data_IF_828217108655
#
_entry.id   IF_828217108655
#
_cell.length_a   1.000
_cell.length_b   1.000
_cell.length_c   1.000
_cell.angle_alpha   90.00
_cell.angle_beta   90.00
_cell.angle_gamma   90.00
#
_symmetry.space_group_name_H-M   'P 1'
#
loop_
_entity.id
_entity.type
_entity.pdbx_description
1 polymer ?
#
# COMPACT_ATOMS: atom_id res chain seq x y z
N UNK A 1 28.36 -3.13 10.91
CA UNK A 1 27.39 -2.37 10.08
C UNK A 1 27.59 -3.00 8.66
N UNK A 2 28.71 -3.43 7.99
CA UNK A 2 28.93 -3.83 6.13
C UNK A 2 28.06 -5.37 6.46
N UNK A 3 28.30 -6.05 7.47
CA UNK A 3 27.29 -7.26 7.42
C UNK A 3 25.54 -6.92 7.36
N UNK A 4 25.07 -6.52 8.20
CA UNK A 4 23.63 -6.03 8.08
C UNK A 4 22.96 -5.96 7.00
N UNK A 5 23.98 -4.74 6.15
CA UNK A 5 23.33 -4.10 4.96
C UNK A 5 23.62 -4.98 3.71
N UNK A 6 25.05 -5.69 3.86
CA UNK A 6 24.99 -7.12 2.59
C UNK A 6 23.81 -8.23 2.88
N UNK A 7 23.65 -8.30 4.21
CA UNK A 7 22.54 -9.77 4.21
C UNK A 7 21.20 -8.92 3.73
N UNK A 8 20.90 -7.73 3.89
CA UNK A 8 19.63 -7.40 3.66
C UNK A 8 19.73 -7.19 2.02
N UNK A 9 20.49 -6.71 1.96
CA UNK A 9 21.38 -6.70 0.01
C UNK A 9 20.77 -7.77 -0.83
N UNK A 10 20.99 -9.17 0.00
CA UNK A 10 21.12 -10.21 -0.68
C UNK A 10 19.53 -10.88 -0.79
N UNK A 11 18.39 -10.41 0.05
CA UNK A 11 17.11 -10.82 -0.55
C UNK A 11 16.31 -10.46 -1.38
N UNK A 12 15.88 -11.45 -1.79
CA UNK A 12 14.45 -11.44 -3.28
C UNK A 12 13.80 -10.06 -2.61
N UNK A 13 13.46 -9.99 -1.84
CA UNK A 13 12.44 -8.90 -1.25
C UNK A 13 13.28 -7.67 -1.52
N UNK A 14 14.57 -7.40 -1.34
CA UNK A 14 15.28 -5.84 -1.61
C UNK A 14 15.19 -5.94 -2.82
N UNK A 15 15.30 -7.15 -3.77
CA UNK A 15 16.20 -7.14 -5.20
C UNK A 15 14.86 -6.51 -6.02
N UNK A 16 13.11 -7.08 -5.46
CA UNK A 16 12.07 -6.63 -6.10
C UNK A 16 11.74 -5.39 -5.73
N UNK A 17 11.66 -5.09 -4.68
CA UNK A 17 11.52 -3.43 -4.26
C UNK A 17 12.58 -2.66 -5.58
N UNK A 18 13.90 -2.88 -5.60
CA UNK A 18 14.34 -2.01 -6.46
C UNK A 18 13.38 -2.25 -8.11
N UNK A 19 13.12 -3.32 -8.02
CA UNK A 19 12.80 -3.16 -10.02
C UNK A 19 11.28 -1.87 -10.10
N UNK A 20 11.22 -1.11 -8.66
CA UNK A 20 9.68 -0.37 -8.78
C UNK A 20 9.98 1.07 -10.06
N UNK A 21 11.13 1.64 -10.44
CA UNK A 21 11.33 2.42 -11.18
C UNK A 21 11.55 2.34 -12.34
N UNK A 22 11.63 0.41 -12.94
CA UNK A 22 11.62 -0.12 -14.29
C UNK A 22 9.92 -0.20 -14.61
N UNK A 23 9.51 -0.59 -13.47
CA UNK A 23 7.72 -0.66 -13.33
C UNK A 23 7.00 0.49 -13.54
N UNK A 24 7.27 1.56 -12.89
CA UNK A 24 6.66 2.84 -13.71
C UNK A 24 7.35 2.99 -14.78
N UNK A 25 8.17 3.01 -14.94
CA UNK A 25 8.14 2.86 -16.84
C UNK A 25 7.58 2.20 -17.49
N UNK A 26 7.81 1.21 -17.17
CA UNK A 26 6.32 0.88 -18.25
C UNK A 26 5.03 0.61 -17.94
N UNK A 27 4.41 1.25 -16.94
CA UNK A 27 3.13 1.31 -17.01
C UNK A 27 2.86 3.30 -17.32
N UNK A 28 3.64 3.76 -17.11
CA UNK A 28 3.68 5.19 -18.37
C UNK A 28 3.70 4.72 -19.82
N UNK A 29 4.53 3.93 -19.96
CA UNK A 29 4.46 3.30 -21.89
C UNK A 29 3.50 2.88 -22.16
N UNK A 30 2.48 2.18 -21.13
CA UNK A 30 1.27 1.15 -21.11
C UNK A 30 0.28 2.51 -20.66
N UNK A 31 0.34 3.64 -20.59
CA UNK A 31 -0.94 4.55 -20.28
C UNK A 31 -1.82 4.71 -21.26
N UNK A 32 -2.12 4.26 -21.92
CA UNK A 32 -3.43 4.50 -23.46
C UNK A 32 -3.83 3.58 -22.75
N UNK A 33 -3.34 2.12 -22.37
CA UNK A 33 -4.51 1.28 -22.22
C UNK A 33 -5.72 1.91 -20.77
N UNK A 34 -4.98 2.33 -19.36
CA UNK A 34 -5.51 2.76 -18.74
C UNK A 34 -6.54 3.65 -19.15
N UNK A 35 -6.15 4.91 -20.06
CA UNK A 35 -7.22 6.09 -20.41
C UNK A 35 -8.66 5.31 -20.97
N UNK A 36 -7.89 4.30 -21.87
CA UNK A 36 -9.35 3.85 -22.83
C UNK A 36 -10.21 2.90 -21.62
N UNK A 37 -9.64 2.57 -20.52
CA UNK A 37 -10.82 1.58 -19.59
C UNK A 37 -11.16 3.07 -18.59
N UNK A 38 -10.59 4.31 -19.03
CA UNK A 38 -11.23 5.52 -17.60
C UNK A 38 -12.24 6.31 -18.78
N UNK A 39 -11.94 6.23 -20.00
CA UNK A 39 -12.97 6.82 -21.23
C UNK A 39 -14.79 5.84 -20.92
N UNK A 40 -14.31 4.64 -20.83
CA UNK A 40 -15.33 3.72 -20.59
C UNK A 40 -16.06 4.04 -19.32
N UNK A 41 -15.35 3.85 -18.17
CA UNK A 41 -16.25 4.07 -17.30
C UNK A 41 -16.64 5.69 -17.23
N UNK A 42 -16.16 6.59 -17.62
CA UNK A 42 -16.98 8.08 -17.96
C UNK A 42 -18.01 8.26 -18.23
N UNK A 43 -18.51 7.37 -19.58
CA UNK A 43 -19.33 6.84 -20.22
C UNK A 43 -20.29 6.20 -19.31
N UNK A 44 -20.14 5.62 -18.07
CA UNK A 44 -21.18 4.96 -17.43
C UNK A 44 -21.51 5.62 -15.61
N UNK A 45 -22.75 5.86 -15.50
CA UNK A 45 -23.36 6.32 -14.60
C UNK A 45 -23.61 5.67 -13.25
N UNK A 46 -22.15 5.14 -12.58
CA UNK A 46 -22.29 4.24 -11.25
C UNK A 46 -22.90 5.01 -10.23
N UNK A 47 -23.84 4.29 -9.01
CA UNK A 47 -24.09 4.92 -8.08
C UNK A 47 -23.06 4.77 -7.46
N UNK A 48 -22.26 3.88 -6.91
CA UNK A 48 -21.39 3.33 -6.09
C UNK A 48 -20.32 2.73 -6.79
N UNK A 49 -18.91 2.53 -6.11
CA UNK A 49 -17.95 2.16 -6.56
C UNK A 49 -17.66 0.97 -5.34
N UNK A 50 -17.32 -0.18 -5.50
CA UNK A 50 -16.95 -1.07 -4.00
C UNK A 50 -15.32 -1.41 -4.55
N UNK A 51 -14.67 -1.59 -3.73
CA UNK A 51 -13.13 -1.98 -3.61
C UNK A 51 -12.79 -3.49 -2.98
N UNK A 52 -12.45 -4.32 -3.74
CA UNK A 52 -12.36 -6.14 -3.47
C UNK A 52 -10.72 -6.37 -3.32
N UNK A 53 -10.33 -6.35 -1.93
CA UNK A 53 -8.68 -6.56 -1.56
C UNK A 53 -8.47 -7.44 -0.46
N UNK A 54 -8.05 -8.25 -0.46
CA UNK A 54 -7.31 -8.90 1.02
C UNK A 54 -5.82 -8.75 1.25
N UNK A 55 -5.61 -9.00 2.49
CA UNK A 55 -4.04 -8.33 2.85
C UNK A 55 -3.23 -7.52 2.44
N UNK A 56 -1.98 -6.97 1.19
CA UNK A 56 -1.75 -6.23 1.25
C UNK A 56 -2.30 -5.57 -0.43
N UNK A 57 -3.15 -6.31 -1.01
CA UNK A 57 -4.48 -5.84 -1.94
C UNK A 57 -5.57 -4.86 -1.59
N UNK A 58 -5.91 -5.35 -0.05
CA UNK A 58 -6.59 -4.97 1.07
C UNK A 58 -6.54 -3.22 0.97
N UNK A 59 -5.04 -3.22 1.51
CA UNK A 59 -4.48 -2.08 2.11
C UNK A 59 -4.20 -1.31 0.66
N UNK A 60 -3.79 -1.63 -0.61
CA UNK A 60 -4.21 -1.29 -1.77
C UNK A 60 -5.64 -0.57 -2.09
N UNK A 61 -6.71 -1.03 -1.81
CA UNK A 61 -7.88 -1.13 -2.48
C UNK A 61 -8.45 0.13 -1.14
N UNK A 62 -8.09 0.20 0.08
CA UNK A 62 -8.11 1.80 0.87
C UNK A 62 -7.34 2.73 0.05
N UNK A 63 -6.36 2.69 -0.23
CA UNK A 63 -5.72 3.82 -1.18
C UNK A 63 -6.53 4.13 -2.05
N UNK A 64 -6.77 3.41 -3.29
CA UNK A 64 -8.09 3.97 -4.38
C UNK A 64 -9.67 4.50 -3.82
N UNK A 65 -9.71 3.59 -2.51
CA UNK A 65 -11.22 4.09 -2.12
C UNK A 65 -10.44 5.51 -1.88
N UNK A 66 -9.77 6.13 -0.96
CA UNK A 66 -8.63 7.54 -0.81
C UNK A 66 -9.46 8.67 -2.19
N UNK A 67 -8.88 7.68 -2.92
CA UNK A 67 -8.15 8.70 -4.30
C UNK A 67 -9.92 8.96 -5.33
N UNK A 68 -10.75 7.79 -5.08
CA UNK A 68 -11.97 7.86 -5.47
C UNK A 68 -12.94 9.03 -5.20
N UNK A 69 -13.01 9.06 -3.80
CA UNK A 69 -13.66 9.43 -2.91
C UNK A 69 -12.99 11.23 -2.74
N UNK A 70 -12.13 11.05 -2.73
CA UNK A 70 -11.01 12.84 -2.63
C UNK A 70 -11.42 13.77 -4.26
N UNK A 71 -10.79 12.83 -5.28
CA UNK A 71 -10.83 13.09 -6.87
C UNK A 71 -11.93 12.82 -7.10
N UNK A 72 -12.94 12.30 -7.22
CA UNK A 72 -14.21 12.16 -7.95
C UNK A 72 -15.14 12.01 -7.44
N UNK A 73 -15.44 12.97 -6.16
CA UNK A 73 -16.65 12.55 -5.09
C UNK A 73 -17.50 11.83 -5.08
N UNK A 74 -17.07 10.22 -5.53
CA UNK A 74 -17.98 9.40 -5.24
C UNK A 74 -17.62 8.11 -4.36
N UNK A 75 -18.88 7.75 -3.73
CA UNK A 75 -19.01 6.97 -2.76
C UNK A 75 -18.47 5.79 -2.74
N UNK A 76 -17.12 4.98 -2.10
CA UNK A 76 -16.63 3.91 -2.10
C UNK A 76 -16.96 3.39 -1.42
N UNK A 77 -17.39 1.61 -1.09
CA UNK A 77 -17.54 1.02 -0.19
C UNK A 77 -16.67 -0.38 -0.13
N UNK A 78 -16.15 -0.65 0.88
CA UNK A 78 -15.17 -1.94 1.38
C UNK A 78 -15.99 -2.99 1.12
N UNK A 79 -15.75 -3.96 0.09
CA UNK A 79 -16.64 -5.33 -0.18
C UNK A 79 -16.24 -6.32 1.09
N UNK A 80 -17.22 -7.40 1.24
CA UNK A 80 -16.92 -8.03 2.08
C UNK A 80 -17.09 -9.37 2.05
N UNK A 81 -16.37 -10.28 1.31
CA UNK A 81 -16.69 -11.49 0.66
C UNK A 81 -17.59 -12.55 1.71
N UNK A 82 -17.06 -12.54 2.51
CA UNK A 82 -17.91 -13.09 3.29
C UNK A 82 -19.24 -13.65 3.13
N UNK A 83 -20.17 -12.42 2.95
CA UNK A 83 -21.02 -12.33 2.59
C UNK A 83 -21.68 -12.83 1.63
N UNK A 84 -21.33 -13.20 0.82
CA UNK A 84 -21.13 -14.43 -0.85
C UNK A 84 -20.46 -15.33 0.06
N UNK A 85 -19.40 -15.80 0.01
CA UNK A 85 -18.98 -16.99 0.17
C UNK A 85 -19.39 -18.39 1.67
N UNK A 86 -20.06 -17.08 2.88
CA UNK A 86 -20.19 -17.57 4.10
C UNK A 86 -22.01 -17.96 3.82
N UNK A 87 -21.98 -16.48 3.53
CA UNK A 87 -23.66 -16.49 4.01
C UNK A 87 -24.77 -16.72 2.90
N UNK A 88 -24.17 -16.71 1.72
CA UNK A 88 -24.64 -17.21 0.38
C UNK A 88 -25.80 -15.99 0.38
N UNK A 89 -25.37 -14.51 0.77
CA UNK A 89 -26.10 -13.55 0.47
C UNK A 89 -26.30 -12.96 -0.83
N UNK A 90 -27.60 -12.66 -1.03
CA UNK A 90 -27.70 -11.98 -2.48
C UNK A 90 -26.94 -10.27 -2.21
N UNK A 91 -26.50 -9.93 -3.31
CA UNK A 91 -25.74 -8.78 -3.15
C UNK A 91 -26.54 -7.80 -4.60
N UNK A 92 -27.22 -6.71 -4.07
CA UNK A 92 -27.57 -5.55 -5.49
C UNK A 92 -26.79 -4.90 -5.56
N UNK A 93 -26.10 -5.56 -6.89
CA UNK A 93 -24.84 -4.52 -8.06
C UNK A 93 -25.61 -3.76 -9.25
N UNK A 94 -26.81 -3.62 -9.21
CA UNK A 94 -26.95 -2.91 -10.35
C UNK A 94 -26.41 -1.34 -10.23
N UNK A 95 -25.47 -1.34 -11.14
CA UNK A 95 -25.52 0.13 -11.30
C UNK A 95 -24.19 0.75 -10.70
N UNK A 96 -23.42 -0.44 -9.91
CA UNK A 96 -22.32 -0.44 -9.22
C UNK A 96 -20.70 -0.49 -9.98
N UNK A 97 -20.25 0.03 -9.87
CA UNK A 97 -18.39 -0.18 -10.50
C UNK A 97 -18.02 -1.01 -9.20
N UNK A 98 -16.86 -2.39 -9.52
CA UNK A 98 -16.54 -3.20 -8.82
C UNK A 98 -14.84 -3.00 -9.04
N UNK A 99 -14.28 -2.79 -8.25
CA UNK A 99 -13.00 -3.14 -9.01
C UNK A 99 -11.81 -3.86 -7.80
N UNK A 100 -11.08 -4.72 -8.01
CA UNK A 100 -10.72 -6.13 -7.53
C UNK A 100 -9.28 -5.79 -7.52
N UNK A 101 -8.83 -5.77 -6.45
CA UNK A 101 -7.40 -6.01 -6.72
C UNK A 101 -6.62 -7.41 -6.14
N UNK A 102 -5.94 -7.46 -6.70
CA UNK A 102 -5.26 -8.91 -6.20
C UNK A 102 -3.70 -8.87 -7.27
N UNK A 103 -2.73 -9.14 -6.17
CA UNK A 103 -1.84 -9.89 -6.99
C UNK A 103 -1.84 -11.40 -7.80
N UNK A 104 -2.32 -12.16 -7.50
CA UNK A 104 -2.59 -13.58 -7.86
C UNK A 104 -3.33 -13.59 -8.84
N UNK A 105 -4.70 -13.14 -8.82
CA UNK A 105 -6.05 -13.15 -9.00
C UNK A 105 -6.46 -14.15 -8.51
N UNK A 106 -5.88 -15.74 -7.53
CA UNK A 106 -6.42 -16.60 -7.52
C UNK A 106 -7.15 -16.96 -6.42
N UNK A 107 -7.83 -16.31 -5.33
CA UNK A 107 -8.29 -16.17 -4.13
C UNK A 107 -9.15 -16.25 -3.88
N UNK A 108 -10.00 -17.47 -3.81
CA UNK A 108 -11.34 -18.22 -4.01
C UNK A 108 -12.16 -17.26 -3.61
N UNK A 109 -12.10 -16.78 -2.44
CA UNK A 109 -13.23 -15.84 -2.09
C UNK A 109 -13.31 -14.56 -2.57
N UNK A 110 -12.50 -13.84 -3.25
CA UNK A 110 -12.50 -13.00 -4.29
C UNK A 110 -13.09 -13.40 -5.59
N UNK A 111 -12.80 -14.41 -5.86
CA UNK A 111 -13.14 -14.92 -7.25
C UNK A 111 -14.81 -15.24 -7.11
N UNK A 112 -15.39 -15.68 -6.04
CA UNK A 112 -16.85 -15.57 -5.91
C UNK A 112 -17.90 -14.52 -5.44
N UNK A 113 -17.15 -13.80 -4.51
CA UNK A 113 -17.17 -12.33 -4.98
C UNK A 113 -17.99 -11.85 -5.96
N UNK A 114 -16.65 -11.70 -6.54
CA UNK A 114 -16.89 -11.07 -8.22
C UNK A 114 -17.64 -11.98 -8.89
N UNK A 115 -17.83 -13.10 -8.54
CA UNK A 115 -18.82 -13.72 -9.71
C UNK A 115 -20.12 -13.33 -9.45
N UNK A 116 -20.53 -13.26 -7.83
CA UNK A 116 -21.85 -12.86 -7.82
C UNK A 116 -21.79 -11.53 -7.79
N UNK A 117 -21.14 -10.80 -7.92
CA UNK A 117 -21.45 -9.07 -8.05
C UNK A 117 -21.51 -8.76 -9.26
N UNK A 118 -21.08 -9.65 -10.42
CA UNK A 118 -21.27 -9.66 -12.09
C UNK A 118 -22.86 -10.01 -12.08
N UNK A 119 -23.08 -11.02 -11.65
CA UNK A 119 -24.20 -11.89 -12.00
C UNK A 119 -25.37 -11.25 -11.30
N UNK A 120 -25.23 -10.05 -10.65
CA UNK A 120 -26.22 -8.79 -9.69
C UNK A 120 -26.05 -7.71 -10.44
N UNK A 121 -25.23 -7.30 -11.82
CA UNK A 121 -25.36 -6.23 -12.34
C UNK A 121 -24.58 -5.36 -12.18
N UNK A 122 -23.37 -5.52 -11.35
CA UNK A 122 -22.45 -4.84 -11.57
C UNK A 122 -21.24 -5.15 -12.89
N UNK A 123 -20.43 -3.81 -12.78
CA UNK A 123 -19.54 -3.75 -13.78
C UNK A 123 -18.25 -4.14 -12.82
N UNK A 124 -17.06 -4.86 -13.98
CA UNK A 124 -16.15 -5.44 -12.91
C UNK A 124 -14.30 -5.02 -13.68
N UNK A 125 -14.00 -4.31 -12.99
CA UNK A 125 -12.15 -4.05 -13.39
C UNK A 125 -11.74 -5.04 -11.97
N UNK A 126 -10.74 -6.14 -13.04
CA UNK A 126 -9.75 -6.69 -12.31
C UNK A 126 -8.17 -5.63 -12.72
N UNK A 127 -7.76 -5.65 -11.27
CA UNK A 127 -6.42 -5.43 -11.36
C UNK A 127 -5.04 -6.52 -10.79
N UNK A 128 -4.38 -7.22 -11.67
CA UNK A 128 -4.02 -8.76 -11.14
C UNK A 128 -2.77 -8.34 -12.30
N UNK A 129 -1.67 -8.88 -11.80
CA UNK A 129 -0.68 -9.62 -12.74
C UNK A 129 -0.01 -10.62 -13.12
N UNK A 130 -1.32 -11.31 -13.42
CA UNK A 130 -1.57 -12.63 -14.34
C UNK A 130 -2.80 -12.32 -15.07
N UNK A 131 -2.77 -12.11 -16.31
CA UNK A 131 -4.14 -11.84 -16.97
C UNK A 131 -4.70 -13.00 -17.29
N UNK A 132 -4.22 -14.32 -17.00
CA UNK A 132 -4.98 -15.69 -17.14
C UNK A 132 -5.59 -16.15 -16.02
N UNK A 133 -5.31 -15.24 -14.72
CA UNK A 133 -6.22 -15.59 -13.28
C UNK A 133 -7.21 -15.79 -13.54
N UNK A 134 -7.91 -16.22 -12.22
CA UNK A 134 -9.65 -16.45 -12.26
C UNK A 134 -10.52 -15.11 -12.37
N UNK A 135 -9.83 -13.96 -11.89
CA UNK A 135 -10.28 -12.86 -11.09
C UNK A 135 -10.43 -11.74 -12.65
N UNK A 136 -9.26 -12.44 -13.20
CA UNK A 136 -8.98 -11.00 -14.59
C UNK A 136 -10.00 -11.70 -15.74
N UNK A 137 -10.09 -12.99 -15.56
CA UNK A 137 -11.18 -13.77 -17.37
C UNK A 137 -12.55 -13.37 -16.39
N UNK A 138 -12.70 -13.05 -15.28
CA UNK A 138 -14.05 -12.70 -15.28
C UNK A 138 -14.35 -10.63 -15.40
N UNK A 139 -13.58 -10.15 -15.54
CA UNK A 139 -13.70 -8.91 -15.47
C UNK A 139 -14.17 -8.59 -16.78
N UNK A 140 -14.95 -7.37 -17.15
CA UNK A 140 -15.12 -6.40 -18.48
C UNK A 140 -14.03 -6.28 -18.35
N UNK A 141 -13.16 -5.56 -17.72
CA UNK A 141 -11.94 -4.61 -18.24
C UNK A 141 -10.40 -5.38 -16.94
N UNK A 142 -9.66 -5.56 -17.73
CA UNK A 142 -7.97 -6.07 -17.04
C UNK A 142 -7.10 -5.09 -16.81
N UNK A 143 -6.46 -4.51 -15.35
CA UNK A 143 -5.30 -3.77 -15.79
C UNK A 143 -4.77 -4.93 -15.30
N UNK A 144 -3.22 -4.74 -16.27
CA UNK A 144 -2.38 -5.58 -15.97
C UNK A 144 -1.00 -4.72 -14.96
N UNK A 145 -0.66 -5.36 -13.89
CA UNK A 145 0.00 -4.49 -13.08
C UNK A 145 1.88 -4.77 -13.66
N UNK A 146 1.55 -5.43 -14.28
CA UNK A 146 2.90 -5.58 -15.39
C UNK A 146 4.41 -5.84 -14.49
N UNK A 147 4.38 -6.47 -13.18
CA UNK A 147 5.48 -6.66 -12.40
C UNK A 147 5.99 -7.84 -12.21
N UNK A 148 5.96 -8.51 -13.69
CA UNK A 148 6.70 -9.78 -13.84
C UNK A 148 6.49 -10.75 -12.52
N UNK A 149 7.49 -11.68 -12.38
CA UNK A 149 7.45 -12.50 -11.12
C UNK A 149 7.62 -11.81 -9.93
N UNK A 150 6.97 -11.97 -8.83
CA UNK A 150 6.89 -11.62 -7.77
C UNK A 150 7.28 -13.08 -6.52
N UNK A 151 8.25 -13.41 -6.09
CA UNK A 151 8.87 -14.27 -5.79
C UNK A 151 9.28 -14.53 -4.14
N UNK A 152 9.11 -13.46 -3.67
CA UNK A 152 9.46 -12.67 -2.40
C UNK A 152 7.78 -13.49 -1.71
N UNK A 153 7.56 -13.88 -0.60
CA UNK A 153 6.19 -14.21 0.28
C UNK A 153 5.39 -12.93 0.56
N UNK A 154 6.19 -12.34 1.14
CA UNK A 154 5.63 -10.86 1.44
C UNK A 154 5.17 -10.24 0.01
N UNK A 155 4.62 -9.51 -0.36
CA UNK A 155 4.68 -8.74 -1.30
C UNK A 155 5.24 -7.38 -1.13
N UNK A 156 5.69 -6.68 -2.73
CA UNK A 156 6.30 -5.77 -2.50
C UNK A 156 5.95 -4.79 -3.69
N UNK A 157 6.66 -4.78 -4.85
CA UNK A 157 6.40 -4.65 -6.17
C UNK A 157 5.13 -4.22 -6.50
N UNK A 158 4.64 -5.47 -6.53
CA UNK A 158 2.85 -5.67 -6.86
C UNK A 158 2.32 -4.58 -5.78
N UNK A 159 2.32 -4.83 -4.27
CA UNK A 159 1.88 -3.65 -3.70
C UNK A 159 1.54 -2.30 -4.02
N UNK A 160 3.40 -1.71 -4.55
CA UNK A 160 3.35 -0.22 -5.26
C UNK A 160 2.90 -0.02 -6.94
N UNK A 161 2.74 -1.18 -7.46
CA UNK A 161 2.38 -0.79 -8.35
C UNK A 161 0.41 -1.33 -8.78
N UNK A 162 -0.19 -1.68 -7.52
CA UNK A 162 -1.67 -1.44 -7.42
C UNK A 162 -1.63 -0.08 -6.72
N UNK A 163 -0.50 0.71 -5.87
CA UNK A 163 -1.07 1.91 -5.66
C UNK A 163 -0.49 2.97 -7.11
N UNK A 164 0.35 2.61 -8.17
CA UNK A 164 0.78 3.17 -9.20
C UNK A 164 -0.69 2.62 -9.93
N UNK A 165 -0.85 1.89 -10.40
CA UNK A 165 -2.04 1.90 -11.37
C UNK A 165 -3.93 2.61 -10.75
N UNK A 166 -3.93 2.49 -9.58
CA UNK A 166 -4.61 3.21 -8.81
C UNK A 166 -5.08 4.88 -9.34
N UNK A 167 -3.40 5.42 -8.78
CA UNK A 167 -3.41 6.25 -9.51
C UNK A 167 -3.34 6.92 -10.43
N UNK A 168 -2.83 6.70 -11.85
CA UNK A 168 -3.01 6.42 -12.89
C UNK A 168 -4.48 6.13 -13.41
N UNK A 169 -5.43 5.29 -13.04
CA UNK A 169 -6.86 4.99 -13.44
C UNK A 169 -7.64 5.84 -13.14
N UNK A 170 -7.63 6.45 -11.74
CA UNK A 170 -8.45 7.91 -11.26
C UNK A 170 -7.65 9.02 -11.90
N UNK A 171 -6.41 9.60 -11.93
CA UNK A 171 -6.26 10.53 -12.76
C UNK A 171 -6.45 10.63 -14.18
N UNK A 172 -6.72 9.68 -14.85
CA UNK A 172 -7.47 9.70 -15.90
C UNK A 172 -8.89 9.82 -16.19
N UNK A 173 -9.55 9.21 -15.57
CA UNK A 173 -11.10 9.95 -14.52
C UNK A 173 -11.27 11.21 -14.38
N UNK A 174 -10.38 11.83 -13.50
CA UNK A 174 -10.50 13.06 -13.06
C UNK A 174 -9.55 13.92 -13.93
N UNK A 175 -8.99 13.56 -15.09
CA UNK A 175 -8.44 14.66 -16.00
C UNK A 175 -7.08 15.14 -14.98
N UNK A 176 -6.85 15.01 -14.44
CA UNK A 176 -5.11 15.21 -13.49
C UNK A 176 -4.23 14.39 -14.58
N UNK A 177 -2.97 15.48 -14.59
CA UNK A 177 -1.58 15.31 -14.78
C UNK A 177 -0.73 14.58 -14.89
N UNK A 178 -0.11 13.03 -14.61
CA UNK A 178 0.70 12.46 -13.99
C UNK A 178 1.83 13.34 -13.65
N UNK A 179 2.67 13.75 -12.89
CA UNK A 179 3.85 14.63 -12.76
C UNK A 179 4.69 13.64 -13.44
N UNK A 180 6.01 14.09 -14.13
CA UNK A 180 7.25 14.25 -14.78
C UNK A 180 7.80 13.33 -13.81
N UNK A 181 8.56 12.34 -13.90
CA UNK A 181 10.34 11.64 -13.79
C UNK A 181 10.00 11.30 -12.39
N UNK A 182 8.96 10.21 -12.48
CA UNK A 182 8.31 8.98 -11.27
C UNK A 182 9.13 8.52 -10.74
N UNK A 183 10.08 7.87 -12.29
CA UNK A 183 10.70 6.33 -12.11
C UNK A 183 12.22 6.89 -11.72
N UNK A 184 12.85 8.03 -12.22
CA UNK A 184 13.89 8.50 -11.51
C UNK A 184 14.08 8.95 -10.13
N UNK A 185 12.62 9.80 -9.70
CA UNK A 185 12.30 10.22 -7.93
C UNK A 185 12.46 8.62 -7.19
N UNK A 186 11.61 7.74 -7.69
CA UNK A 186 11.39 6.57 -7.19
C UNK A 186 13.15 5.88 -7.34
N UNK A 187 13.60 5.68 -7.99
CA UNK A 187 15.25 5.55 -7.93
C UNK A 187 15.88 6.31 -6.95
N UNK A 188 15.53 7.38 -6.96
CA UNK A 188 16.28 8.12 -5.77
C UNK A 188 15.71 8.08 -4.02
N UNK A 189 14.43 8.14 -4.65
CA UNK A 189 13.64 7.44 -2.79
C UNK A 189 14.58 6.17 -2.32
N UNK A 190 14.66 5.52 -2.67
CA UNK A 190 15.12 4.13 -2.41
C UNK A 190 16.41 3.85 -2.47
N UNK A 191 17.47 4.98 -2.93
CA UNK A 191 19.17 4.75 -2.72
C UNK A 191 19.06 5.62 -1.68
N UNK A 192 18.77 6.63 -1.43
CA UNK A 192 18.59 7.92 -0.06
C UNK A 192 18.64 7.42 0.82
N UNK A 193 17.16 6.28 1.31
CA UNK A 193 16.80 5.44 2.01
C UNK A 193 17.56 4.77 2.70
N UNK A 194 18.34 4.09 2.14
CA UNK A 194 19.17 2.58 2.74
C UNK A 194 20.12 3.19 3.41
N UNK A 195 20.60 4.26 3.39
CA UNK A 195 21.89 4.79 4.73
C UNK A 195 20.99 4.93 5.61
N UNK A 196 19.92 5.87 5.46
CA UNK A 196 19.08 5.97 6.98
C UNK A 196 18.50 4.96 7.72
N UNK A 197 18.03 4.03 6.84
CA UNK A 197 17.53 3.09 7.39
C UNK A 197 18.52 2.08 8.23
N UNK A 198 19.79 2.05 7.70
CA UNK A 198 21.11 0.92 7.95
C UNK A 198 21.05 1.71 9.58
N UNK A 199 21.15 2.65 9.14
CA UNK A 199 21.35 3.79 10.65
C UNK A 199 20.56 3.74 11.54
N UNK A 200 18.90 3.45 11.48
CA UNK A 200 18.49 3.37 11.83
C UNK A 200 18.13 2.11 13.32
N UNK A 201 19.57 2.02 13.90
CA UNK A 201 19.77 0.33 14.74
C UNK A 201 18.66 0.33 15.66
N UNK A 202 18.14 1.35 16.57
CA UNK A 202 17.19 0.66 17.65
C UNK A 202 15.65 0.44 17.18
N UNK A 203 15.16 0.86 15.71
CA UNK A 203 13.99 0.73 14.98
C UNK A 203 14.41 -1.34 14.59
N UNK A 204 15.11 -1.60 14.34
CA UNK A 204 15.73 -2.96 13.50
C UNK A 204 15.30 -3.77 15.09
N UNK A 205 15.32 -3.62 16.01
CA UNK A 205 15.34 -4.09 17.43
C UNK A 205 14.37 -4.48 18.18
N UNK A 206 13.41 -3.14 17.50
CA UNK A 206 12.13 -2.58 18.21
C UNK A 206 11.44 -3.98 18.34
N UNK A 207 10.53 -3.67 19.92
CA UNK A 207 9.61 -5.12 19.87
C UNK A 207 7.89 -4.41 19.45
N UNK A 208 8.37 -3.08 20.36
CA UNK A 208 6.97 -2.26 20.74
C UNK A 208 7.20 -1.01 19.73
N UNK A 209 6.01 -1.49 18.54
CA UNK A 209 6.28 -0.25 17.43
C UNK A 209 5.17 -0.01 17.04
N UNK A 210 4.54 1.34 16.70
CA UNK A 210 2.71 1.74 16.20
C UNK A 210 3.47 2.62 15.41
N UNK A 211 2.20 2.43 14.13
CA UNK A 211 2.60 3.12 12.92
C UNK A 211 1.71 3.84 12.86
N UNK A 212 1.48 4.72 12.24
CA UNK A 212 0.57 5.88 12.11
C UNK A 212 0.21 6.66 10.62
N UNK A 213 -0.38 6.43 9.89
CA UNK A 213 -0.75 7.17 8.87
C UNK A 213 -2.18 8.53 8.83
N UNK A 214 -2.76 8.89 8.03
CA UNK A 214 -3.54 9.67 7.46
C UNK A 214 -3.39 10.10 6.21
N UNK A 215 -5.45 9.99 6.08
CA UNK A 215 -5.49 9.87 4.23
C UNK A 215 -4.79 9.10 3.19
N UNK A 216 -4.24 9.48 2.07
CA UNK A 216 -3.56 8.30 1.39
C UNK A 216 -2.48 7.44 2.03
N UNK A 217 -1.77 7.93 2.92
CA UNK A 217 -0.31 7.28 3.73
C UNK A 217 -0.92 6.29 4.74
N UNK A 218 -2.36 6.46 5.13
CA UNK A 218 -3.04 5.27 6.20
C UNK A 218 -3.04 4.00 5.32
N UNK A 219 -3.36 3.64 4.33
CA UNK A 219 -2.96 2.09 3.25
C UNK A 219 -1.44 2.08 3.49
N UNK A 220 -0.45 2.70 3.65
CA UNK A 220 0.91 2.50 3.62
C UNK A 220 1.32 2.42 5.10
N UNK A 221 0.53 2.58 6.33
CA UNK A 221 0.86 2.25 7.77
C UNK A 221 0.04 1.23 7.78
N UNK A 222 -0.48 0.92 7.56
CA UNK A 222 -1.33 -0.71 7.88
C UNK A 222 -0.47 -1.45 6.63
N UNK A 223 0.01 -0.90 5.52
CA UNK A 223 0.91 -1.97 5.14
C UNK A 223 2.39 -2.36 5.45
N UNK A 224 3.02 -1.32 5.89
CA UNK A 224 4.05 -1.36 6.96
C UNK A 224 4.04 -2.21 8.14
N UNK A 225 3.06 -1.95 8.92
CA UNK A 225 2.28 -3.33 10.01
C UNK A 225 1.89 -4.38 9.49
N UNK A 226 1.62 -5.17 8.43
CA UNK A 226 1.31 -6.14 7.84
C UNK A 226 2.95 -6.77 7.41
N UNK A 227 4.12 -5.68 6.66
CA UNK A 227 5.21 -6.54 6.48
C UNK A 227 5.94 -6.77 7.98
N UNK A 228 5.94 -5.60 8.35
CA UNK A 228 6.45 -6.17 10.02
C UNK A 228 6.01 -7.85 10.76
N UNK A 229 5.09 -7.62 10.80
CA UNK A 229 4.17 -8.43 10.94
C UNK A 229 4.46 -9.90 10.04
N UNK A 230 4.50 -10.35 8.97
CA UNK A 230 4.36 -11.41 8.43
C UNK A 230 6.26 -11.49 8.40
N UNK A 231 7.23 -10.61 8.32
CA UNK A 231 8.74 -10.84 7.78
C UNK A 231 9.35 -10.62 9.18
N UNK A 232 9.07 -10.10 10.41
CA UNK A 232 9.75 -9.99 12.10
C UNK A 232 9.15 -10.46 12.60
N UNK A 233 7.48 -11.19 12.53
CA UNK A 233 6.94 -11.89 13.83
C UNK A 233 6.59 -10.46 14.78
N UNK A 234 6.80 -9.34 14.62
CA UNK A 234 6.56 -8.49 15.47
C UNK A 234 4.74 -8.07 15.60
N UNK A 235 4.24 -8.30 16.40
CA UNK A 235 2.98 -7.67 16.72
C UNK A 235 3.29 -5.76 15.96
N UNK A 236 2.78 -5.58 15.07
CA UNK A 236 2.48 -3.36 15.13
C UNK A 236 1.47 -3.39 15.19
N UNK A 237 0.64 -2.73 15.73
CA UNK A 237 -0.24 -1.50 15.22
C UNK A 237 -0.44 -0.45 14.55
N UNK A 238 -1.42 -0.41 13.92
CA UNK A 238 -1.41 0.70 12.72
C UNK A 238 -2.84 1.20 13.07
N UNK A 239 -2.46 2.56 12.70
CA UNK A 239 -3.80 3.37 12.93
C UNK A 239 -3.92 4.55 12.01
N UNK A 240 -5.17 5.34 11.86
CA UNK A 240 -4.97 6.68 11.38
C UNK A 240 -4.61 7.41 12.64
N UNK A 241 -3.89 8.35 12.20
CA UNK A 241 -3.61 9.50 13.26
C UNK A 241 -4.88 10.30 14.14
N UNK A 242 -5.44 10.66 13.54
CA UNK A 242 -7.03 11.07 14.32
C UNK A 242 -7.28 9.44 15.41
N UNK A 243 -7.74 8.28 14.65
CA UNK A 243 -7.94 7.32 15.74
C UNK A 243 -7.51 6.76 16.84
N UNK A 244 -6.19 7.13 16.66
CA UNK A 244 -5.15 6.67 17.67
C UNK A 244 -5.34 7.35 18.83
N UNK A 245 -5.75 8.77 18.80
CA UNK A 245 -5.92 9.61 20.04
C UNK A 245 -7.39 9.08 20.42
N UNK A 246 -8.23 8.40 19.51
CA UNK A 246 -9.65 7.85 20.64
C UNK A 246 -9.54 6.84 20.93
N UNK A 247 -8.25 6.76 21.69
CA UNK A 247 -8.26 5.61 22.61
C UNK A 247 -7.01 4.41 22.38
N UNK A 248 -6.17 3.98 21.29
CA UNK A 248 -5.33 3.53 21.39
C UNK A 248 -3.77 4.20 22.12
N UNK A 249 -3.82 5.17 21.82
CA UNK A 249 -2.85 6.32 22.09
C UNK A 249 -2.35 5.99 24.11
N UNK A 250 -3.51 5.19 24.68
CA UNK A 250 -3.16 5.33 25.89
C UNK A 250 -1.86 4.12 26.25
N UNK A 251 -2.03 3.33 25.18
CA UNK A 251 -1.20 1.95 25.27
C UNK A 251 0.11 2.28 24.94
N UNK A 252 0.48 3.47 24.53
CA UNK A 252 1.78 4.01 24.01
C UNK A 252 2.65 4.24 25.67
N UNK A 253 3.97 3.88 25.41
CA UNK A 253 5.07 3.89 26.58
C UNK A 253 6.14 4.61 25.89
N UNK A 254 6.89 5.41 26.96
CA UNK A 254 8.42 6.18 26.41
C UNK A 254 9.59 5.04 25.92
N UNK A 255 9.02 3.71 25.85
CA UNK A 255 10.22 3.13 25.07
C UNK A 255 9.82 3.03 23.57
N UNK A 256 8.27 2.76 23.33
CA UNK A 256 7.76 2.72 22.60
C UNK A 256 8.42 3.54 20.59
N UNK A 257 8.70 2.76 19.74
CA UNK A 257 8.90 3.23 18.52
C UNK A 257 7.74 3.58 18.06
N UNK A 258 7.67 4.88 17.53
CA UNK A 258 6.61 5.04 16.31
C UNK A 258 7.14 5.58 15.19
N UNK A 259 6.34 5.29 14.32
CA UNK A 259 6.43 5.74 12.75
C UNK A 259 5.51 6.12 12.09
N UNK A 260 5.88 7.73 11.83
CA UNK A 260 4.84 8.44 11.10
C UNK A 260 5.01 7.91 9.80
N UNK A 261 4.21 8.12 8.87
CA UNK A 261 3.84 8.45 7.26
C UNK A 261 3.19 9.80 7.19
N UNK A 262 3.92 10.82 6.37
CA UNK A 262 3.82 11.69 6.14
C UNK A 262 4.09 11.96 4.60
N UNK A 263 3.49 11.85 3.61
CA UNK A 263 4.14 12.36 2.31
C UNK A 263 4.22 13.67 2.30
N UNK A 264 5.64 13.89 1.37
CA UNK A 264 5.26 15.71 1.00
C UNK A 264 3.70 15.81 0.16
N UNK A 265 3.81 16.91 0.42
CA UNK A 265 2.69 17.31 0.40
C UNK A 265 1.31 17.52 0.65
N UNK A 266 1.36 16.42 2.42
CA UNK A 266 0.52 16.50 3.54
C UNK A 266 0.60 17.76 4.34
N UNK A 267 -0.78 18.51 4.38
CA UNK A 267 -0.43 19.34 5.54
C UNK A 267 -0.43 19.22 7.46
N UNK A 268 0.97 19.68 7.75
CA UNK A 268 1.52 19.10 9.14
C UNK A 268 0.49 19.20 10.17
N UNK A 269 -0.54 20.45 9.99
CA UNK A 269 -1.78 20.75 11.01
C UNK A 269 -2.65 19.62 10.98
N UNK A 270 -2.93 18.96 10.31
CA UNK A 270 -3.38 17.86 9.96
C UNK A 270 -3.03 16.27 11.09
N UNK A 271 -1.84 16.40 11.18
CA UNK A 271 -1.84 15.53 11.95
C UNK A 271 -0.75 15.89 13.87
N UNK A 272 -0.57 16.97 13.24
CA UNK A 272 0.23 17.66 14.64
C UNK A 272 -0.25 17.50 15.98
N UNK A 273 -2.03 17.47 15.98
CA UNK A 273 -2.15 17.32 17.34
C UNK A 273 -1.94 15.76 18.03
N UNK A 274 -1.84 14.96 16.97
CA UNK A 274 -1.01 13.34 17.56
C UNK A 274 0.20 13.25 17.15
N UNK A 275 1.15 14.16 16.62
CA UNK A 275 2.37 13.93 16.85
C UNK A 275 2.90 14.63 18.20
N UNK A 276 2.36 15.83 18.52
CA UNK A 276 3.02 16.68 19.62
C UNK A 276 2.48 15.71 21.09
N UNK A 277 1.10 14.95 21.05
CA UNK A 277 0.97 13.89 22.04
C UNK A 277 2.29 12.98 22.23
N UNK A 278 2.34 12.19 20.66
CA UNK A 278 3.75 11.22 20.80
C UNK A 278 5.07 11.71 21.48
N UNK A 279 5.03 12.72 21.27
CA UNK A 279 6.26 13.84 21.35
C UNK A 279 6.39 14.00 23.15
N UNK A 280 5.46 14.02 23.87
CA UNK A 280 5.13 14.06 25.52
C UNK A 280 5.39 12.66 25.56
N UNK A 281 5.27 11.57 24.85
CA UNK A 281 5.50 10.29 25.40
C UNK A 281 6.55 9.53 25.29
N UNK A 282 6.76 9.58 23.66
CA UNK A 282 8.55 8.41 23.49
C UNK A 282 9.20 9.75 22.60
N UNK A 283 10.98 9.47 22.80
CA UNK A 283 11.64 9.80 22.08
C UNK A 283 11.80 9.17 20.37
N UNK A 284 11.56 8.09 20.61
CA UNK A 284 11.95 6.99 19.29
C UNK A 284 10.69 7.30 18.22
N UNK A 285 11.05 8.44 17.56
CA UNK A 285 10.15 8.83 16.60
C UNK A 285 10.85 8.68 15.06
N UNK A 286 10.48 8.14 14.67
CA UNK A 286 10.81 7.99 13.09
C UNK A 286 9.63 8.33 11.98
N UNK A 287 10.02 8.83 10.76
CA UNK A 287 9.78 9.38 9.83
C UNK A 287 9.81 8.81 8.17
N UNK A 288 8.74 8.36 7.37
CA UNK A 288 8.62 8.62 5.98
C UNK A 288 7.99 9.18 6.06
N UNK A 289 8.26 10.04 4.48
CA UNK A 289 7.68 10.87 3.22
C UNK A 289 8.39 12.69 3.57
N UNK A 290 7.64 13.25 3.96
CA UNK A 290 8.81 14.50 4.45
C UNK A 290 9.67 14.91 5.17
N UNK A 291 10.65 15.27 5.18
CA UNK A 291 11.79 15.55 5.92
C UNK A 291 11.00 16.76 6.70
N UNK A 292 10.37 17.60 6.80
CA UNK A 292 10.02 18.89 6.61
C UNK A 292 9.64 18.63 8.02
N UNK A 293 8.66 17.74 8.26
CA UNK A 293 7.92 17.29 9.73
C UNK A 293 8.86 16.27 10.78
N UNK A 294 9.57 16.32 10.51
CA UNK A 294 11.03 15.64 11.48
C UNK A 294 11.53 16.64 12.42
N UNK A 295 11.45 16.86 13.51
CA UNK A 295 12.72 17.57 14.44
C UNK A 295 13.55 16.88 14.91
N UNK A 296 14.00 17.86 15.44
CA UNK A 296 15.60 17.92 16.17
C UNK A 296 15.80 16.38 16.98
N UNK A 297 16.21 15.41 16.85
CA UNK A 297 16.11 13.98 17.65
C UNK A 297 15.61 13.11 17.01
N UNK A 298 14.47 13.04 16.52
CA UNK A 298 13.69 12.36 15.42
C UNK A 298 14.30 11.58 14.43
N UNK A 299 14.15 10.79 13.60
CA UNK A 299 14.62 9.83 12.38
C UNK A 299 14.19 10.08 11.62
N UNK A 300 14.79 10.63 10.25
CA UNK A 300 13.82 10.68 8.95
C UNK A 300 14.56 9.03 8.07
N UNK A 301 13.82 8.17 8.04
CA UNK A 301 14.04 7.46 7.07
C UNK A 301 14.09 7.30 5.51
N UNK A 302 13.67 8.17 5.35
CA UNK A 302 13.60 8.68 3.16
C UNK A 302 11.74 8.79 3.16
N UNK A 303 11.65 9.86 2.01
CA UNK A 303 10.83 9.71 0.76
C UNK A 303 10.87 10.68 -0.15
N UNK A 304 9.62 10.98 -0.70
CA UNK A 304 9.83 11.35 -2.00
C UNK A 304 9.79 13.23 -1.82
N UNK A 305 10.27 13.59 -2.85
CA UNK A 305 10.42 14.83 -2.83
C UNK A 305 9.34 15.54 -4.16
N UNK A 306 8.81 14.91 -4.33
CA UNK A 306 7.10 15.51 -5.48
C UNK A 306 6.09 15.93 -4.13
N UNK A 307 6.11 17.44 -4.35
CA UNK A 307 4.56 17.98 -3.81
C UNK A 307 3.68 17.75 -4.23
N UNK A 308 3.16 16.23 -3.85
CA UNK A 308 1.69 15.82 -4.80
C UNK A 308 1.54 14.89 -3.35
N UNK A 309 0.58 14.80 -2.34
CA UNK A 309 0.12 13.94 -1.56
C UNK A 309 0.26 12.30 -1.75
N UNK A 310 -0.70 12.27 -3.00
CA UNK A 310 -0.98 11.06 -3.37
C UNK A 310 -0.19 9.96 -4.55
N UNK A 311 1.05 10.67 -4.96
CA UNK A 311 1.99 10.17 -5.67
C UNK A 311 3.12 10.07 -4.58
N UNK A 312 3.46 11.13 -3.63
CA UNK A 312 4.48 10.68 -2.68
C UNK A 312 4.14 9.25 -2.06
N UNK A 313 2.67 9.28 -1.45
CA UNK A 313 2.39 7.89 -1.05
C UNK A 313 2.61 6.96 -1.94
N UNK A 314 2.80 6.77 -2.71
CA UNK A 314 2.79 5.93 -4.25
C UNK A 314 4.55 5.56 -3.95
N UNK A 315 5.32 7.03 -4.17
CA UNK A 315 6.55 6.33 -4.16
C UNK A 315 7.34 5.49 -2.62
N UNK A 316 6.38 6.26 -1.79
CA UNK A 316 7.15 5.72 -0.06
C UNK A 316 6.82 4.51 0.09
N UNK A 317 5.91 3.98 -0.73
CA UNK A 317 6.07 2.21 -0.60
C UNK A 317 6.77 1.55 -0.49
N UNK A 318 7.99 2.05 -1.15
CA UNK A 318 9.39 1.19 -1.25
C UNK A 318 10.37 1.42 0.11
N UNK A 319 9.87 2.83 0.61
CA UNK A 319 10.35 3.01 1.72
C UNK A 319 10.20 2.01 3.33
N UNK A 320 9.02 1.73 3.17
CA UNK A 320 8.26 1.37 4.36
C UNK A 320 8.83 -0.55 3.95
N UNK A 321 9.01 -0.92 2.92
CA UNK A 321 9.05 -2.32 2.28
C UNK A 321 10.36 -2.35 2.93
N UNK A 322 11.67 -1.34 2.67
CA UNK A 322 12.86 -1.39 2.79
C UNK A 322 13.06 -1.43 4.44
N UNK A 323 12.34 -1.05 5.46
CA UNK A 323 12.41 -1.25 6.83
C UNK A 323 12.21 -2.05 7.37
N UNK A 324 10.82 -2.87 6.53
CA UNK A 324 10.39 -4.41 6.85
C UNK A 324 11.87 -5.19 6.73
N UNK A 325 12.18 -5.38 5.63
CA UNK A 325 13.16 -6.17 4.85
C UNK A 325 14.11 -5.98 6.00
N UNK A 326 15.29 -4.90 6.29
CA UNK A 326 15.95 -4.81 7.04
C UNK A 326 15.84 -4.99 8.52
N UNK A 327 14.68 -5.01 9.06
CA UNK A 327 14.19 -5.48 10.67
C UNK A 327 13.99 -6.56 10.53
N UNK A 328 13.46 -7.45 9.89
CA UNK A 328 13.44 -8.91 9.45
C UNK A 328 15.07 -9.54 9.73
N UNK A 329 16.00 -9.14 8.62
CA UNK A 329 17.32 -9.48 8.68
C UNK A 329 18.04 -9.35 9.76
N UNK A 330 17.80 -7.99 10.63
CA UNK A 330 18.61 -7.62 11.52
C UNK A 330 18.08 -8.74 12.57
N UNK A 331 16.87 -9.24 12.64
CA UNK A 331 16.53 -10.32 13.32
C UNK A 331 16.92 -11.82 13.63
N UNK A 332 17.43 -11.98 12.12
CA UNK A 332 17.93 -13.13 11.80
C UNK A 332 16.92 -13.78 11.05
N UNK A 333 16.09 -13.11 10.71
CA UNK A 333 14.52 -13.77 10.28
C UNK A 333 14.74 -13.74 8.50
N UNK A 334 14.37 -14.41 7.52
CA UNK A 334 14.33 -14.50 6.39
C UNK A 334 12.98 -13.90 5.91
N UNK A 335 12.91 -12.42 4.88
CA UNK A 335 11.82 -11.83 4.95
C UNK A 335 11.17 -12.79 3.67
N UNK A 336 11.93 -12.65 2.59
CA UNK A 336 11.60 -13.80 1.17
C UNK A 336 10.60 -15.01 1.68
N UNK A 337 11.23 -15.32 2.94
CA UNK A 337 10.23 -16.94 3.02
C UNK A 337 9.97 -17.19 4.50
N UNK A 338 8.97 -16.40 5.10
CA UNK A 338 8.24 -16.26 6.52
C UNK A 338 7.65 -17.25 6.88
N UNK A 339 7.70 -17.60 8.11
CA UNK A 339 7.49 -18.81 8.84
C UNK A 339 5.70 -18.99 8.89
N UNK A 340 5.19 -19.74 8.67
CA UNK A 340 3.97 -20.10 8.16
C UNK A 340 3.21 -19.23 7.03
N UNK A 341 4.02 -19.02 6.52
CA UNK A 341 2.87 -18.45 5.23
C UNK A 341 3.29 -18.95 4.57
N UNK A 342 2.11 -18.78 2.97
CA UNK A 342 2.41 -18.72 1.54
C UNK A 342 2.44 -17.59 0.58
N UNK A 343 2.88 -17.90 -0.55
CA UNK A 343 3.17 -16.61 -1.51
C UNK A 343 1.36 -16.81 -1.83
N UNK A 344 0.56 -18.01 -2.20
CA UNK A 344 -1.04 -17.71 -2.01
C UNK A 344 -1.56 -18.32 -1.33
N UNK A 345 -2.60 -17.29 -0.74
CA UNK A 345 -3.42 -17.60 0.51
C UNK A 345 -4.95 -18.33 -0.16
N UNK A 346 -5.57 -19.50 -0.28
CA UNK A 346 -6.68 -20.19 -0.15
C UNK A 346 -7.42 -19.68 1.16
N UNK A 347 -8.36 -18.69 1.04
CA UNK A 347 -9.28 -18.40 1.94
C UNK A 347 -10.54 -18.83 1.72
N UNK A 348 -11.68 -19.65 2.10
CA UNK A 348 -13.02 -19.63 1.68
C UNK A 348 -14.05 -19.13 2.38
#
# INVERSE_FOLDING_TARGET
MSTLANRASETTMYREIHEFPRIIESALSNLSQIQEIAEILKEKDFSTVQVLGRGTSGNASLFLKYLIEVKLGVLVADASPSTTSIYNSPIAMRNNLLIGMSQSGKSTDLVEFARTAIKSGAFFIAMTNDAQSPLAQLADNHIDLGVGPELAVAATKSYSSELLHAQLLVDAMSGEITPDGLAKESARVINDALGRIIAATDLHVATDIVVLGRGYSLANALELSLKIKETSLVNVPANSTAEYLHGPIAALKEGSSVIFLSPTGQDYEVIAPTVERVRGITSKIYWIGSSEHCAPGEIFLGGSSINHESYSAVLDSTVLQLVANHCAVAKGLNPDAPQGLNKVTLTR
#
